data_IF_125968120932
#
_entry.id   IF_125968120932
#
_cell.length_a   1.000
_cell.length_b   1.000
_cell.length_c   1.000
_cell.angle_alpha   90.00
_cell.angle_beta   90.00
_cell.angle_gamma   90.00
#
_symmetry.space_group_name_H-M   'P 1'
#
loop_
_entity.id
_entity.type
_entity.pdbx_description
1 polymer ?
#
# COMPACT_ATOMS: atom_id res chain seq x y z
N UNK A 1 -12.43 -35.53 9.84
CA UNK A 1 -13.08 -34.26 10.38
C UNK A 1 -12.00 -33.69 10.64
N UNK A 2 -11.93 -32.67 9.27
CA UNK A 2 -10.56 -31.81 9.09
C UNK A 2 -10.80 -30.54 10.07
N UNK A 3 -10.38 -30.33 10.75
CA UNK A 3 -9.88 -28.52 11.76
C UNK A 3 -9.94 -27.46 10.81
N UNK A 4 -11.10 -26.92 11.07
CA UNK A 4 -11.10 -25.48 10.06
C UNK A 4 -9.83 -24.50 10.98
N UNK A 5 -9.30 -24.47 11.03
CA UNK A 5 -8.05 -22.97 11.28
C UNK A 5 -8.96 -22.08 11.20
N UNK A 6 -9.52 -21.57 12.10
CA UNK A 6 -9.96 -20.64 11.76
C UNK A 6 -8.75 -19.53 12.08
N UNK A 7 -8.17 -18.70 11.57
CA UNK A 7 -7.19 -17.42 11.67
C UNK A 7 -8.29 -16.63 11.73
N UNK A 8 -8.26 -16.48 13.38
CA UNK A 8 -8.80 -14.92 13.71
C UNK A 8 -7.06 -13.68 13.02
N UNK A 9 -7.67 -13.59 11.62
CA UNK A 9 -6.84 -12.37 11.22
C UNK A 9 -7.46 -11.41 11.47
N UNK A 10 -6.60 -10.76 12.70
CA UNK A 10 -6.50 -9.36 12.96
C UNK A 10 -5.68 -8.99 11.71
N UNK A 11 -6.72 -8.29 10.63
CA UNK A 11 -5.92 -8.10 9.76
C UNK A 11 -4.70 -6.99 9.66
N UNK A 12 -3.79 -7.63 9.55
CA UNK A 12 -2.62 -6.56 9.67
C UNK A 12 -3.07 -5.18 8.80
N UNK A 13 -2.71 -4.12 9.25
CA UNK A 13 -2.96 -3.17 8.47
C UNK A 13 -1.69 -2.82 7.89
N UNK A 14 -1.34 -2.10 6.38
CA UNK A 14 -0.17 -1.76 6.35
C UNK A 14 -0.38 -0.38 5.90
N UNK A 15 0.55 0.29 5.69
CA UNK A 15 0.91 1.79 4.98
C UNK A 15 1.81 1.74 4.16
N UNK A 16 1.48 2.35 2.73
CA UNK A 16 2.11 2.91 1.82
C UNK A 16 2.53 4.49 1.75
N UNK A 17 3.55 4.80 1.85
CA UNK A 17 4.14 6.19 1.85
C UNK A 17 4.85 6.31 0.60
N UNK A 18 4.95 7.30 0.03
CA UNK A 18 5.34 7.30 -1.03
C UNK A 18 6.01 8.94 -1.28
N UNK A 19 7.14 9.47 -2.24
CA UNK A 19 7.10 10.25 -2.74
C UNK A 19 7.45 10.08 -4.57
N UNK A 20 7.00 11.19 -5.47
CA UNK A 20 7.02 11.54 -6.61
C UNK A 20 7.52 12.73 -7.17
N UNK A 21 8.48 12.66 -8.10
CA UNK A 21 8.59 14.37 -8.76
C UNK A 21 7.69 14.86 -9.24
N UNK A 22 7.40 16.19 -9.45
CA UNK A 22 6.07 16.98 -9.62
C UNK A 22 5.50 16.44 -11.06
N UNK A 23 7.25 16.11 -12.15
CA UNK A 23 6.83 16.29 -13.30
C UNK A 23 5.84 14.64 -13.95
N UNK A 24 6.29 13.97 -12.71
CA UNK A 24 5.33 12.43 -12.78
C UNK A 24 3.55 12.50 -12.93
N UNK A 25 2.69 13.27 -13.22
CA UNK A 25 2.05 13.39 -13.45
C UNK A 25 0.70 12.24 -13.49
N UNK A 26 1.17 11.54 -14.59
CA UNK A 26 0.59 10.59 -15.17
C UNK A 26 1.04 9.09 -14.64
N UNK A 27 2.25 9.11 -13.60
CA UNK A 27 2.83 7.79 -12.88
C UNK A 27 1.70 7.87 -11.81
N UNK A 28 1.71 9.19 -11.30
CA UNK A 28 0.68 9.64 -10.26
C UNK A 28 -0.73 8.74 -10.45
N UNK A 29 -1.09 9.20 -11.19
CA UNK A 29 -2.58 9.03 -11.44
C UNK A 29 -2.79 7.41 -11.57
N UNK A 30 -1.62 6.61 -12.24
CA UNK A 30 -1.45 5.40 -12.56
C UNK A 30 -1.43 5.02 -11.05
N UNK A 31 -0.91 4.93 -10.20
CA UNK A 31 0.02 4.73 -8.92
C UNK A 31 -1.76 4.75 -8.11
N UNK A 32 -2.40 6.13 -8.10
CA UNK A 32 -3.66 6.24 -7.20
C UNK A 32 -4.64 4.95 -8.14
N UNK A 33 -5.05 4.56 -9.45
CA UNK A 33 -5.62 3.79 -9.96
C UNK A 33 -5.46 2.08 -9.47
N UNK A 34 -4.04 1.89 -9.68
CA UNK A 34 -3.28 0.50 -8.83
C UNK A 34 -4.08 0.77 -7.23
N UNK A 35 -3.26 1.78 -6.11
CA UNK A 35 -4.39 1.46 -5.00
C UNK A 35 -5.47 1.77 -5.07
N UNK A 36 -6.21 1.77 -5.35
CA UNK A 36 -8.15 2.08 -5.58
C UNK A 36 -8.19 0.46 -5.89
N UNK A 37 -7.52 0.14 -7.09
CA UNK A 37 -8.00 -0.92 -7.70
C UNK A 37 -7.66 -3.02 -6.59
N UNK A 38 -6.89 -2.46 -5.71
CA UNK A 38 -6.80 -3.07 -4.55
C UNK A 38 -7.25 -3.27 -3.33
N UNK A 39 -8.30 -1.85 -3.13
CA UNK A 39 -9.27 -1.23 -2.40
C UNK A 39 -8.47 -0.75 -1.15
N UNK A 40 -7.29 -0.25 -1.41
CA UNK A 40 -6.46 0.86 -0.82
C UNK A 40 -7.30 1.64 0.08
N UNK A 41 -6.98 2.41 1.47
CA UNK A 41 -7.75 3.70 1.50
C UNK A 41 -6.91 4.67 1.62
N UNK A 42 -6.80 5.78 1.00
CA UNK A 42 -6.23 6.67 0.67
C UNK A 42 -6.59 7.51 2.33
N UNK A 43 -5.28 7.94 3.43
CA UNK A 43 -4.97 8.70 4.41
C UNK A 43 -4.94 9.97 4.24
N UNK A 44 -3.80 10.03 3.29
CA UNK A 44 -3.47 11.43 2.65
C UNK A 44 -3.01 11.43 1.24
N UNK A 45 -2.50 12.35 0.58
CA UNK A 45 -2.34 12.49 -0.56
C UNK A 45 -1.10 11.31 -1.22
N UNK A 46 -0.57 11.23 -0.57
CA UNK A 46 0.99 10.10 -0.79
C UNK A 46 0.96 9.28 0.45
N UNK A 47 -0.42 8.81 1.39
CA UNK A 47 -0.69 7.67 2.26
C UNK A 47 -1.53 7.04 1.71
N UNK A 48 -1.58 5.79 1.71
CA UNK A 48 -2.57 4.66 1.46
C UNK A 48 -2.00 3.49 2.44
N UNK A 49 -3.37 3.14 2.93
CA UNK A 49 -3.60 1.47 4.18
C UNK A 49 -4.37 0.88 3.26
N UNK A 50 -3.69 -0.54 3.36
CA UNK A 50 -4.53 -1.84 2.60
C UNK A 50 -4.00 -3.05 3.44
N UNK A 51 -4.60 -4.11 3.62
CA UNK A 51 -4.43 -5.46 4.36
C UNK A 51 -3.44 -6.05 3.18
N UNK A 52 -3.23 -5.61 1.72
CA UNK A 52 -2.89 -6.66 1.07
C UNK A 52 -1.54 -6.04 1.06
N UNK A 53 -0.37 -6.53 1.51
CA UNK A 53 1.03 -6.39 1.55
C UNK A 53 1.78 -6.75 0.52
N UNK A 54 1.54 -7.79 -0.06
CA UNK A 54 2.68 -8.14 -1.72
C UNK A 54 1.51 -7.01 -2.72
N UNK A 55 0.72 -6.59 -2.68
CA UNK A 55 -0.19 -5.52 -3.52
C UNK A 55 0.79 -4.41 -3.25
N UNK A 56 1.05 -3.64 -2.42
CA UNK A 56 1.72 -2.68 -1.37
C UNK A 56 3.08 -2.59 -2.00
N UNK A 57 3.39 -3.79 -1.97
CA UNK A 57 5.12 -4.28 -2.75
C UNK A 57 5.22 -4.33 -3.91
N UNK A 58 4.59 -4.66 -4.84
CA UNK A 58 4.71 -4.21 -6.18
C UNK A 58 4.53 -2.99 -7.12
N UNK A 59 3.07 -2.55 -5.92
CA UNK A 59 3.32 -0.37 -5.96
C UNK A 59 4.02 0.04 -5.93
N UNK A 60 5.08 -0.60 -4.56
CA UNK A 60 6.06 0.41 -4.62
C UNK A 60 7.50 0.54 -4.87
N UNK A 61 7.49 -1.02 -5.63
CA UNK A 61 8.69 -1.37 -7.05
C UNK A 61 7.77 0.18 -7.84
N UNK A 62 6.76 -0.29 -8.76
CA UNK A 62 6.48 0.22 -9.44
C UNK A 62 6.90 2.39 -9.13
N UNK A 63 6.56 2.91 -8.00
CA UNK A 63 6.89 3.99 -7.76
C UNK A 63 8.47 4.11 -7.86
N UNK A 64 9.45 3.02 -7.48
CA UNK A 64 10.96 3.14 -7.59
C UNK A 64 11.12 3.52 -9.05
N UNK A 65 10.74 2.39 -9.60
CA UNK A 65 10.76 2.51 -11.58
C UNK A 65 10.82 3.63 -11.74
N UNK A 66 9.21 4.57 -11.49
CA UNK A 66 9.46 5.75 -11.83
C UNK A 66 10.68 6.49 -11.30
N UNK A 67 11.54 5.95 -10.46
CA UNK A 67 12.32 7.22 -10.21
C UNK A 67 11.79 8.33 -8.80
N UNK A 68 10.58 7.69 -8.22
CA UNK A 68 10.24 8.19 -6.92
C UNK A 68 10.42 7.41 -5.89
N UNK A 69 10.29 7.69 -4.16
CA UNK A 69 10.63 6.88 -3.58
C UNK A 69 9.26 6.21 -2.54
N UNK A 70 9.48 4.97 -1.29
CA UNK A 70 8.25 4.27 -1.07
C UNK A 70 8.99 3.78 0.31
N UNK A 71 7.79 3.88 0.84
CA UNK A 71 7.73 3.33 2.80
C UNK A 71 7.05 2.41 2.99
N UNK A 72 6.99 0.84 3.18
CA UNK A 72 5.97 0.18 3.53
C UNK A 72 6.10 0.11 5.47
N UNK A 73 5.10 0.51 6.15
CA UNK A 73 5.22 0.18 7.16
C UNK A 73 3.91 -0.41 7.52
N UNK A 74 4.18 -0.93 8.62
CA UNK A 74 2.93 -2.26 9.73
C UNK A 74 2.42 -1.37 10.95
N UNK A 75 1.36 -1.28 10.72
CA UNK A 75 0.76 -0.44 11.63
C UNK A 75 0.87 -1.56 12.51
N UNK A 76 1.78 -0.54 14.17
CA UNK A 76 1.69 -1.00 15.03
C UNK A 76 1.23 -0.03 16.31
N UNK A 77 0.30 -1.06 16.94
CA UNK A 77 -0.50 0.31 18.13
C UNK A 77 0.34 -0.05 18.55
N UNK A 78 1.04 1.68 19.50
CA UNK A 78 1.84 2.36 19.96
C UNK A 78 1.16 3.64 20.95
N UNK A 79 0.88 2.81 21.75
CA UNK A 79 0.38 4.13 23.12
C UNK A 79 1.52 4.45 23.88
#
# INVERSE_FOLDING_TARGET
>A
MRKRLNNESNGEKFILAFDLPREFHSERKRINLELKRINAKMIQFSIWESEKLEELMRIALMIKEFGGSSKILEEKFLF
#
